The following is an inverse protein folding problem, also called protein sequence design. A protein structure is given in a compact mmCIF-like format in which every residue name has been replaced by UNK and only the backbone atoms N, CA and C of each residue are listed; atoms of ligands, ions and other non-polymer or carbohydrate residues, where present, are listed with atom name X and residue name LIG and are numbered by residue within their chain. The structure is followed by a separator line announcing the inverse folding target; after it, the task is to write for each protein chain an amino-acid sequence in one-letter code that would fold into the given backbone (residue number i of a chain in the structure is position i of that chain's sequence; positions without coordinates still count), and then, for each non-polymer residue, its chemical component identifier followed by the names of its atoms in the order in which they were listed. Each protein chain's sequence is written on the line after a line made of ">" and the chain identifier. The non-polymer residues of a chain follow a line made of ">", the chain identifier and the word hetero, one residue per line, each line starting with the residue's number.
data_IF_446040840915
#
_entry.id   IF_446040840915
#
_cell.length_a   1.000
_cell.length_b   1.000
_cell.length_c   1.000
_cell.angle_alpha   90.00
_cell.angle_beta   90.00
_cell.angle_gamma   90.00
#
_symmetry.space_group_name_H-M   'P 1'
#
loop_
_entity.id
_entity.type
_entity.pdbx_description
1 polymer ?
#
# COMPACT_ATOMS: atom_id res chain seq x y z
N UNK A 1 31.09 -20.88 -14.54
CA UNK A 1 30.80 -19.38 -14.93
C UNK A 1 29.26 -18.96 -13.52
N UNK A 2 28.27 -20.15 -13.18
CA UNK A 2 27.23 -19.51 -12.24
C UNK A 2 28.13 -19.42 -11.00
N UNK A 3 29.54 -20.59 -10.47
CA UNK A 3 29.87 -20.51 -9.29
C UNK A 3 30.52 -19.25 -9.35
N UNK A 4 31.13 -18.58 -10.00
CA UNK A 4 32.29 -17.54 -9.99
C UNK A 4 31.66 -16.33 -9.90
N UNK A 5 30.23 -16.53 -10.30
CA UNK A 5 29.39 -15.10 -9.93
C UNK A 5 28.70 -15.31 -8.21
N UNK A 6 28.44 -16.15 -7.86
CA UNK A 6 27.89 -16.60 -6.28
C UNK A 6 29.13 -16.47 -5.53
N UNK A 7 31.06 -16.12 -6.07
CA UNK A 7 31.76 -16.40 -5.20
C UNK A 7 32.32 -15.04 -5.49
N UNK A 8 32.20 -14.14 -6.37
CA UNK A 8 32.25 -12.79 -6.27
C UNK A 8 31.63 -11.99 -5.82
N UNK A 9 30.45 -12.28 -5.15
CA UNK A 9 28.86 -11.90 -4.85
C UNK A 9 29.06 -12.54 -3.03
N UNK A 10 30.18 -13.33 -3.23
CA UNK A 10 30.28 -14.25 -1.49
C UNK A 10 29.02 -14.35 -0.70
N UNK A 11 28.29 -15.27 -1.86
CA UNK A 11 26.95 -16.20 -1.12
C UNK A 11 27.55 -17.51 -1.72
N UNK A 12 26.73 -18.69 -1.16
CA UNK A 12 26.21 -19.59 -1.63
C UNK A 12 25.75 -20.24 -2.64
N UNK A 13 25.69 -21.23 -3.43
CA UNK A 13 24.88 -21.65 -5.07
C UNK A 13 23.55 -21.66 -4.03
N UNK A 14 22.55 -21.25 -4.81
CA UNK A 14 21.18 -21.32 -4.62
C UNK A 14 20.83 -20.08 -3.70
N UNK A 15 21.19 -18.99 -3.51
CA UNK A 15 20.84 -17.99 -2.53
C UNK A 15 19.84 -17.03 -3.48
N UNK A 16 18.63 -16.77 -2.77
CA UNK A 16 17.49 -15.76 -3.68
C UNK A 16 18.26 -14.48 -4.19
N UNK A 17 17.14 -14.06 -4.86
CA UNK A 17 17.29 -12.82 -5.65
C UNK A 17 17.92 -11.51 -4.64
N UNK A 18 17.07 -11.88 -3.58
CA UNK A 18 16.69 -11.08 -2.25
C UNK A 18 18.42 -10.81 -1.46
N UNK A 19 19.21 -11.90 -1.58
CA UNK A 19 20.39 -12.07 -1.11
C UNK A 19 21.47 -11.48 -2.30
N UNK A 20 21.09 -12.19 -3.30
CA UNK A 20 22.10 -11.66 -4.29
C UNK A 20 21.99 -9.99 -4.38
N UNK A 21 20.69 -9.31 -4.24
CA UNK A 21 20.71 -7.98 -4.92
C UNK A 21 21.62 -7.28 -2.93
N UNK A 22 21.38 -7.74 -2.05
CA UNK A 22 21.90 -7.40 -0.66
C UNK A 22 23.61 -7.38 -0.85
N UNK A 23 23.75 -8.72 -1.28
CA UNK A 23 25.56 -8.74 -1.26
C UNK A 23 25.97 -7.58 -2.72
N UNK A 24 25.21 -8.12 -3.51
CA UNK A 24 26.05 -6.74 -4.71
C UNK A 24 26.05 -5.47 -4.07
N UNK A 25 24.86 -4.95 -3.38
CA UNK A 25 25.48 -3.60 -2.95
C UNK A 25 26.39 -3.25 -1.67
N UNK A 26 26.59 -4.72 -1.39
CA UNK A 26 27.73 -4.55 -0.39
C UNK A 26 29.30 -4.36 -0.89
N UNK A 27 29.59 -5.50 -1.79
CA UNK A 27 30.11 -5.81 -2.72
C UNK A 27 30.70 -4.26 -4.14
N UNK A 28 29.54 -3.64 -4.19
CA UNK A 28 29.52 -2.76 -4.97
C UNK A 28 30.51 -1.70 -4.25
N UNK A 29 30.37 -0.89 -3.33
CA UNK A 29 30.65 -0.24 -2.32
C UNK A 29 32.21 -0.56 -2.04
N UNK A 30 32.43 -1.64 -1.91
CA UNK A 30 33.66 -2.54 -1.63
C UNK A 30 34.69 -2.15 -2.69
N UNK A 31 34.16 -2.35 -3.71
CA UNK A 31 35.06 -2.80 -5.11
C UNK A 31 35.15 -1.68 -6.00
N UNK A 32 33.81 -0.62 -6.07
CA UNK A 32 34.04 0.58 -6.42
C UNK A 32 35.55 1.33 -6.97
N UNK A 33 36.26 1.67 -7.87
CA UNK A 33 37.28 2.17 -8.03
C UNK A 33 37.63 3.75 -7.65
N UNK A 34 36.78 4.31 -6.94
CA UNK A 34 36.88 5.49 -6.21
C UNK A 34 37.32 5.46 -4.98
N UNK A 35 36.52 4.30 -4.29
CA UNK A 35 36.65 3.93 -3.10
C UNK A 35 38.06 2.65 -2.93
N UNK A 36 38.09 1.97 -3.53
CA UNK A 36 39.03 0.73 -3.76
C UNK A 36 40.44 1.26 -5.12
N UNK A 37 41.14 1.27 -4.21
CA UNK A 37 42.32 1.95 -5.17
C UNK A 37 43.16 0.60 -5.36
N UNK A 38 42.76 -0.88 -5.20
CA UNK A 38 43.17 -2.32 -5.91
C UNK A 38 43.73 -1.72 -7.38
N UNK A 39 45.04 -2.10 -8.11
CA UNK A 39 45.04 -2.43 -9.59
C UNK A 39 43.92 -2.93 -10.32
N UNK A 40 43.44 -4.20 -9.65
CA UNK A 40 41.80 -4.47 -10.16
C UNK A 40 41.17 -4.35 -9.61
N UNK A 41 40.48 -3.48 -9.22
CA UNK A 41 39.41 -2.65 -8.37
C UNK A 41 37.98 -2.43 -9.41
N UNK A 42 38.74 -1.79 -10.95
CA UNK A 42 37.72 -1.72 -11.88
C UNK A 42 37.30 -3.12 -12.84
N UNK A 43 38.43 -3.94 -12.53
CA UNK A 43 38.07 -5.27 -13.43
C UNK A 43 36.99 -6.51 -12.29
N UNK A 44 37.43 -5.80 -10.98
CA UNK A 44 36.75 -6.60 -10.39
C UNK A 44 34.98 -5.77 -9.98
N UNK A 45 35.49 -4.69 -10.18
CA UNK A 45 33.89 -4.07 -9.95
C UNK A 45 33.33 -4.60 -11.27
N UNK A 46 33.90 -4.49 -12.73
CA UNK A 46 32.78 -4.92 -13.19
C UNK A 46 32.60 -6.31 -13.96
N UNK A 47 33.66 -6.87 -12.97
CA UNK A 47 32.87 -8.40 -12.90
C UNK A 47 31.90 -9.04 -11.67
N UNK A 48 31.59 -8.12 -11.00
CA UNK A 48 30.50 -7.58 -9.86
C UNK A 48 29.34 -7.46 -10.69
N UNK A 49 29.43 -6.20 -11.33
CA UNK A 49 27.88 -5.86 -11.77
C UNK A 49 27.16 -7.12 -12.98
N UNK A 50 28.54 -7.63 -13.79
CA UNK A 50 27.77 -8.62 -15.04
C UNK A 50 27.18 -9.54 -14.24
N UNK A 51 27.93 -10.15 -12.67
CA UNK A 51 27.38 -11.00 -12.04
C UNK A 51 25.70 -10.94 -11.53
N UNK A 52 25.83 -9.27 -10.99
CA UNK A 52 24.36 -8.90 -10.60
C UNK A 52 23.48 -8.98 -11.84
N UNK A 53 23.55 -8.49 -13.07
CA UNK A 53 22.56 -8.52 -14.55
C UNK A 53 22.62 -9.72 -14.61
N UNK A 54 23.14 -10.80 -14.48
CA UNK A 54 22.82 -12.30 -14.37
C UNK A 54 21.68 -12.33 -14.33
N UNK A 55 22.03 -12.45 -12.53
CA UNK A 55 20.84 -12.85 -12.00
C UNK A 55 19.63 -12.35 -11.66
N UNK A 56 19.63 -10.86 -12.44
CA UNK A 56 18.46 -9.45 -12.57
C UNK A 56 17.62 -10.14 -13.52
N UNK A 57 18.28 -10.87 -14.82
CA UNK A 57 18.08 -11.18 -16.23
C UNK A 57 17.52 -12.54 -15.72
N UNK A 58 17.88 -13.64 -14.90
CA UNK A 58 17.05 -14.70 -14.53
C UNK A 58 16.28 -14.74 -14.04
N UNK A 59 15.94 -13.39 -12.47
CA UNK A 59 14.86 -13.28 -12.05
C UNK A 59 13.61 -13.09 -12.99
N UNK A 60 14.19 -12.13 -13.49
CA UNK A 60 13.03 -11.90 -14.86
C UNK A 60 12.52 -12.80 -15.78
N UNK A 61 13.20 -13.38 -15.99
CA UNK A 61 12.86 -14.69 -17.07
C UNK A 61 12.04 -16.00 -16.36
N UNK A 62 12.25 -16.11 -14.83
CA UNK A 62 11.61 -16.77 -14.15
C UNK A 62 10.07 -16.33 -13.51
N UNK A 63 10.07 -14.87 -13.01
CA UNK A 63 8.89 -14.43 -13.07
C UNK A 63 7.81 -14.26 -14.33
N UNK A 64 8.76 -14.12 -15.47
CA UNK A 64 7.90 -14.18 -16.74
C UNK A 64 7.20 -15.73 -17.15
N UNK A 65 8.13 -17.17 -16.43
CA UNK A 65 8.04 -18.10 -16.89
C UNK A 65 6.99 -18.94 -15.82
N UNK A 66 6.66 -18.42 -14.35
CA UNK A 66 6.04 -18.38 -13.50
C UNK A 66 4.29 -18.13 -13.78
N UNK A 67 4.26 -17.52 -15.24
CA UNK A 67 2.97 -17.47 -16.07
C UNK A 67 2.39 -18.67 -17.04
N UNK A 68 3.12 -19.36 -17.05
CA UNK A 68 3.61 -20.11 -18.53
C UNK A 68 3.99 -21.52 -17.95
N UNK A 69 3.11 -22.79 -17.54
CA UNK A 69 3.42 -23.71 -17.19
C UNK A 69 4.29 -24.29 -18.22
N UNK A 70 5.49 -25.11 -18.00
CA UNK A 70 6.17 -26.27 -18.54
C UNK A 70 7.43 -26.15 -18.97
N UNK A 71 8.19 -25.98 -18.98
CA UNK A 71 9.86 -26.34 -19.16
C UNK A 71 11.00 -26.60 -17.97
N UNK A 72 11.91 -27.61 -17.71
CA UNK A 72 12.50 -27.69 -17.13
C UNK A 72 14.05 -28.24 -16.98
N UNK A 73 14.24 -28.07 -19.02
CA UNK A 73 15.53 -28.85 -19.63
C UNK A 73 16.23 -27.53 -20.09
N UNK A 74 15.61 -25.97 -20.12
CA UNK A 74 16.55 -24.99 -21.31
C UNK A 74 17.60 -24.61 -21.15
N UNK A 75 18.17 -24.40 -19.73
CA UNK A 75 19.01 -23.74 -18.74
C UNK A 75 20.79 -24.29 -19.75
N UNK A 76 21.09 -25.39 -20.13
CA UNK A 76 22.28 -25.85 -20.34
C UNK A 76 22.57 -25.12 -21.83
N UNK A 77 21.48 -24.75 -23.04
CA UNK A 77 21.82 -24.70 -24.45
C UNK A 77 21.87 -23.29 -24.83
N UNK A 78 21.43 -22.30 -23.98
CA UNK A 78 21.00 -20.92 -24.04
C UNK A 78 21.95 -20.05 -23.66
N UNK A 79 23.23 -20.53 -22.61
CA UNK A 79 24.19 -19.83 -22.51
C UNK A 79 25.23 -19.50 -23.41
N UNK A 80 25.19 -20.27 -24.42
CA UNK A 80 25.93 -20.40 -25.84
C UNK A 80 25.14 -19.85 -26.88
N UNK A 81 24.22 -19.01 -26.17
CA UNK A 81 23.61 -18.21 -27.55
C UNK A 81 23.99 -16.94 -28.10
N UNK A 82 24.24 -17.02 -28.96
CA UNK A 82 25.09 -14.88 -29.74
C UNK A 82 24.33 -14.19 -28.83
N UNK A 83 23.11 -14.33 -28.45
CA UNK A 83 21.91 -13.10 -28.18
C UNK A 83 22.50 -13.46 -26.52
N UNK A 84 23.07 -13.92 -25.88
CA UNK A 84 23.43 -14.08 -24.70
C UNK A 84 24.78 -13.72 -24.60
N UNK A 85 25.51 -13.43 -25.21
CA UNK A 85 27.29 -13.28 -25.03
C UNK A 85 27.13 -11.63 -25.34
N UNK A 86 25.92 -11.38 -26.26
CA UNK A 86 25.72 -9.86 -26.86
C UNK A 86 25.08 -9.21 -25.71
N UNK A 87 24.33 -9.88 -24.52
CA UNK A 87 24.09 -9.38 -23.54
C UNK A 87 24.80 -9.21 -22.30
N UNK A 88 26.16 -10.07 -22.36
CA UNK A 88 26.97 -9.92 -21.30
C UNK A 88 28.21 -8.54 -21.77
N UNK A 89 28.08 -8.53 -23.12
CA UNK A 89 29.02 -7.49 -23.49
C UNK A 89 28.22 -5.77 -23.29
N UNK A 90 27.11 -6.07 -23.51
CA UNK A 90 26.26 -4.69 -23.06
C UNK A 90 25.97 -4.61 -21.60
N UNK A 91 26.19 -5.42 -20.30
CA UNK A 91 26.27 -5.58 -19.50
C UNK A 91 27.68 -5.00 -18.80
N UNK A 92 28.85 -5.69 -19.43
CA UNK A 92 30.20 -5.05 -19.36
C UNK A 92 30.18 -3.61 -19.45
N UNK A 93 29.91 -3.37 -20.80
CA UNK A 93 29.61 -1.93 -21.24
C UNK A 93 29.11 -0.87 -20.01
N UNK A 94 27.93 -1.02 -19.80
CA UNK A 94 27.39 -0.50 -18.42
C UNK A 94 28.22 -0.21 -17.34
N UNK A 95 28.51 -1.43 -17.33
CA UNK A 95 29.79 -1.82 -15.67
C UNK A 95 30.69 -0.78 -15.99
N UNK A 96 31.49 -1.12 -16.82
CA UNK A 96 32.44 -0.15 -17.55
C UNK A 96 32.20 1.68 -17.10
N UNK A 97 31.12 1.66 -17.70
CA UNK A 97 30.83 3.10 -17.23
C UNK A 97 30.13 3.21 -16.10
N UNK A 98 30.29 2.97 -15.66
CA UNK A 98 29.20 3.14 -14.26
C UNK A 98 31.14 2.81 -13.05
N UNK A 99 32.21 2.29 -13.32
CA UNK A 99 33.45 2.39 -12.85
C UNK A 99 34.24 3.71 -12.88
N UNK A 100 33.77 4.18 -14.40
CA UNK A 100 33.94 5.74 -14.14
C UNK A 100 33.55 6.93 -13.89
N UNK A 101 32.53 6.75 -13.47
CA UNK A 101 31.91 8.07 -12.49
C UNK A 101 32.37 7.49 -11.16
N UNK A 102 32.13 8.76 -10.73
CA UNK A 102 32.30 9.27 -8.96
C UNK A 102 31.37 8.06 -8.33
N UNK A 103 31.65 7.41 -6.94
CA UNK A 103 31.01 6.51 -6.38
C UNK A 103 29.20 6.91 -5.93
N UNK A 104 29.02 8.46 -5.41
CA UNK A 104 27.79 9.26 -4.92
C UNK A 104 27.02 8.98 -6.29
N UNK A 105 27.56 9.58 -7.68
CA UNK A 105 26.90 9.73 -8.67
C UNK A 105 26.19 7.80 -9.21
N UNK A 106 27.01 7.14 -8.90
CA UNK A 106 26.69 5.49 -8.85
C UNK A 106 25.44 5.43 -8.23
N UNK A 107 25.85 5.74 -6.85
CA UNK A 107 24.49 5.64 -6.11
C UNK A 107 23.64 5.62 -6.58
N UNK A 108 23.27 6.94 -7.17
CA UNK A 108 22.07 7.87 -7.64
C UNK A 108 21.64 7.54 -9.16
N UNK A 109 22.02 6.57 -9.90
CA UNK A 109 21.82 5.98 -10.42
C UNK A 109 20.68 4.79 -10.86
N UNK A 110 20.33 4.54 -11.77
CA UNK A 110 18.98 4.12 -11.81
C UNK A 110 19.12 2.34 -11.03
N UNK A 111 20.13 2.18 -12.00
CA UNK A 111 20.56 0.62 -11.42
C UNK A 111 20.61 0.02 -10.17
N UNK A 112 21.63 1.37 -9.12
CA UNK A 112 21.50 1.21 -7.99
C UNK A 112 20.58 1.52 -7.08
N UNK A 113 19.23 2.78 -7.38
CA UNK A 113 18.06 3.00 -6.71
C UNK A 113 17.35 2.25 -6.97
N UNK A 114 16.90 1.61 -7.99
CA UNK A 114 15.56 0.37 -7.70
C UNK A 114 15.87 -0.59 -7.19
N UNK A 115 17.11 -0.89 -6.47
CA UNK A 115 17.56 -2.15 -5.84
C UNK A 115 17.52 -1.67 -4.10
N UNK A 116 17.66 -0.47 -4.06
CA UNK A 116 18.08 0.15 -2.96
C UNK A 116 16.78 0.68 -1.62
N UNK A 117 15.74 1.28 -2.29
CA UNK A 117 14.78 2.01 -2.00
C UNK A 117 13.37 0.89 -1.19
N UNK A 118 13.46 -0.23 -2.69
CA UNK A 118 12.05 -1.20 -2.31
C UNK A 118 12.68 -1.66 -0.94
N UNK A 119 13.88 -2.49 -0.67
CA UNK A 119 14.92 -3.45 0.41
C UNK A 119 14.57 -2.60 1.67
N UNK A 120 14.86 -1.02 1.22
CA UNK A 120 14.89 -0.65 2.76
C UNK A 120 13.18 -0.05 3.14
N UNK A 121 12.03 0.38 2.26
CA UNK A 121 11.43 -0.16 2.50
C UNK A 121 10.77 -1.87 3.25
N UNK A 122 10.87 -2.38 2.06
CA UNK A 122 10.37 -3.71 2.68
C UNK A 122 10.68 -4.06 4.04
N UNK A 123 12.43 -3.88 4.84
CA UNK A 123 12.67 -4.09 5.88
C UNK A 123 12.08 -2.98 6.68
N UNK A 124 11.75 -1.65 6.49
CA UNK A 124 10.98 -1.06 7.74
C UNK A 124 9.70 -1.74 7.44
N UNK A 125 8.87 -2.09 6.48
CA UNK A 125 7.34 -3.19 6.96
C UNK A 125 7.55 -4.13 7.59
N UNK A 126 8.58 -4.68 7.65
CA UNK A 126 8.50 -6.12 8.01
C UNK A 126 8.94 -5.75 9.42
N UNK A 127 9.70 -4.92 9.88
CA UNK A 127 10.29 -4.08 11.25
C UNK A 127 9.03 -3.43 12.01
N UNK A 128 8.47 -2.64 11.47
CA UNK A 128 6.65 -2.35 11.60
C UNK A 128 5.74 -3.27 11.94
N UNK A 129 5.88 -4.17 11.37
CA UNK A 129 5.15 -5.17 10.92
C UNK A 129 5.27 -6.38 12.28
N UNK A 130 6.09 -6.88 12.58
CA UNK A 130 6.61 -6.90 13.65
C UNK A 130 6.40 -6.95 15.45
N UNK A 131 7.25 -5.55 15.08
CA UNK A 131 6.42 -4.40 15.99
C UNK A 131 5.00 -4.47 16.63
N UNK A 132 4.04 -4.18 15.31
CA UNK A 132 2.93 -4.30 15.77
C UNK A 132 2.27 -5.26 16.10
N UNK A 133 2.35 -6.63 15.59
CA UNK A 133 2.15 -8.16 16.30
C UNK A 133 2.76 -8.09 17.49
N UNK A 134 4.09 -7.99 17.57
CA UNK A 134 4.40 -7.68 19.63
C UNK A 134 3.82 -7.12 20.64
N UNK A 135 3.61 -5.60 19.94
CA UNK A 135 2.84 -4.69 21.41
C UNK A 135 1.57 -4.20 20.61
N UNK A 136 1.44 -4.21 19.15
CA UNK A 136 0.21 -3.74 18.73
C UNK A 136 -1.38 -4.38 19.11
N UNK A 137 -0.85 -5.64 18.96
CA UNK A 137 -1.91 -6.64 18.69
C UNK A 137 -2.50 -7.72 20.08
N UNK A 138 -1.31 -7.49 21.13
CA UNK A 138 -1.97 -7.70 22.64
C UNK A 138 -2.68 -6.11 22.79
N UNK A 139 -1.94 -4.88 22.78
CA UNK A 139 -2.80 -3.81 23.19
C UNK A 139 -4.33 -3.09 22.66
N UNK A 140 -4.11 -3.96 21.14
CA UNK A 140 -5.85 -3.66 20.57
C UNK A 140 -6.58 -4.94 21.08
N UNK A 141 -5.89 -5.83 21.47
CA UNK A 141 -6.75 -7.31 22.24
C UNK A 141 -7.70 -6.37 23.26
N UNK A 142 -6.57 -6.06 23.96
CA UNK A 142 -6.60 -5.37 25.60
C UNK A 142 -7.88 -4.32 25.40
N UNK A 143 -7.24 -3.35 24.68
CA UNK A 143 -8.83 -2.16 24.34
C UNK A 143 -10.37 -2.96 23.96
N UNK A 144 -10.12 -3.79 22.88
CA UNK A 144 -11.56 -4.34 22.85
C UNK A 144 -12.63 -5.59 23.62
N UNK A 145 -11.31 -6.29 24.56
CA UNK A 145 -12.18 -7.15 24.94
C UNK A 145 -11.39 -7.34 26.24
N UNK A 146 -10.67 -6.62 26.76
CA UNK A 146 -9.76 -6.88 28.37
C UNK A 146 -9.33 -7.65 28.35
N UNK A 147 -8.82 -8.36 29.55
CA UNK A 147 -7.74 -9.20 29.71
C UNK A 147 -7.61 -10.68 28.67
N UNK A 148 -9.14 -10.97 28.07
CA UNK A 148 -8.76 -12.12 27.01
C UNK A 148 -8.72 -11.27 26.25
N UNK A 149 -8.71 -10.56 25.71
CA UNK A 149 -7.86 -9.92 23.96
C UNK A 149 -6.46 -9.99 24.42
N UNK A 150 -5.96 -9.46 25.39
CA UNK A 150 -4.83 -9.46 25.77
C UNK A 150 -3.96 -10.80 25.45
N UNK A 151 -4.77 -11.69 26.61
CA UNK A 151 -4.13 -13.59 26.21
C UNK A 151 -4.27 -13.78 24.99
N UNK A 152 -5.44 -13.70 23.99
CA UNK A 152 -5.26 -13.96 22.94
C UNK A 152 -4.37 -12.92 21.88
N UNK A 153 -4.27 -11.95 22.01
CA UNK A 153 -3.01 -11.16 21.73
C UNK A 153 -1.40 -11.95 21.68
N UNK A 154 -1.35 -12.31 23.15
CA UNK A 154 -0.03 -12.91 23.61
C UNK A 154 0.23 -14.02 22.58
N UNK A 155 -0.74 -14.90 22.56
CA UNK A 155 -0.83 -15.75 22.31
C UNK A 155 -0.73 -15.76 20.53
N UNK A 156 -1.08 -15.06 19.77
CA UNK A 156 -1.27 -14.86 18.43
C UNK A 156 0.42 -14.28 18.20
N UNK A 157 0.96 -13.52 19.10
CA UNK A 157 2.45 -13.29 19.27
C UNK A 157 3.55 -14.43 18.92
N UNK A 158 2.75 -15.34 19.90
CA UNK A 158 3.64 -16.49 20.11
C UNK A 158 4.17 -17.11 19.21
N UNK A 159 2.87 -17.60 18.30
CA UNK A 159 2.58 -18.25 17.10
C UNK A 159 3.30 -17.55 15.61
N UNK A 160 3.31 -16.32 15.91
CA UNK A 160 3.58 -15.49 14.68
C UNK A 160 5.22 -15.22 14.51
N UNK A 161 5.95 -15.40 16.09
CA UNK A 161 7.57 -15.65 16.71
C UNK A 161 7.97 -16.22 15.28
N UNK A 162 7.75 -17.24 15.23
CA UNK A 162 8.70 -18.02 14.11
C UNK A 162 9.17 -17.61 12.81
N UNK A 163 8.22 -16.78 12.69
CA UNK A 163 8.69 -16.18 11.04
C UNK A 163 8.77 -14.72 11.05
N UNK A 164 8.83 -14.02 11.82
CA UNK A 164 9.64 -13.01 12.22
C UNK A 164 11.09 -12.92 12.28
N UNK A 165 10.78 -13.95 13.78
CA UNK A 165 11.87 -13.98 14.31
C UNK A 165 13.20 -14.42 13.35
N UNK A 166 13.14 -15.21 12.43
CA UNK A 166 13.90 -15.47 10.55
C UNK A 166 14.52 -14.28 10.49
N UNK A 167 13.23 -13.34 10.05
CA UNK A 167 13.70 -12.25 9.78
C UNK A 167 14.75 -10.63 10.41
N UNK A 168 14.21 -11.08 11.66
CA UNK A 168 15.35 -10.13 12.65
C UNK A 168 16.52 -11.27 13.02
N UNK A 169 16.84 -12.16 13.06
CA UNK A 169 18.32 -12.97 13.41
C UNK A 169 19.08 -13.10 12.42
N UNK A 170 18.71 -13.28 11.13
CA UNK A 170 19.45 -13.59 9.73
C UNK A 170 19.96 -11.88 9.42
N UNK A 171 19.38 -10.97 9.94
CA UNK A 171 20.15 -9.91 9.83
C UNK A 171 20.50 -9.34 11.01
N UNK A 172 21.46 -9.40 11.44
CA UNK A 172 22.73 -8.56 12.20
C UNK A 172 23.06 -7.42 11.58
N UNK A 173 21.94 -6.63 11.07
CA UNK A 173 21.84 -5.15 10.87
C UNK A 173 21.81 -4.18 12.37
N UNK A 174 22.62 -3.86 12.23
CA UNK A 174 22.71 -2.13 13.84
C UNK A 174 22.08 -1.88 13.16
N UNK A 175 20.74 -1.72 13.62
CA UNK A 175 19.84 -0.95 13.29
C UNK A 175 20.39 0.88 13.23
N UNK A 176 21.31 1.23 11.97
CA UNK A 176 21.70 2.80 12.15
C UNK A 176 20.94 3.46 11.83
N UNK A 177 20.30 4.01 13.43
CA UNK A 177 19.03 4.91 13.43
C UNK A 177 19.34 6.44 12.29
N UNK A 178 20.79 6.71 12.29
CA UNK A 178 20.89 7.67 11.44
C UNK A 178 20.91 7.12 9.59
N UNK A 179 21.08 6.35 9.26
CA UNK A 179 20.65 5.82 8.28
C UNK A 179 18.82 5.39 8.34
N UNK A 180 18.16 4.95 9.13
CA UNK A 180 16.70 4.95 9.37
C UNK A 180 15.93 6.29 9.38
N UNK A 181 16.94 7.17 10.06
CA UNK A 181 15.95 8.69 10.11
C UNK A 181 16.29 9.23 8.51
N UNK A 182 17.38 8.64 7.71
CA UNK A 182 17.37 9.47 6.73
C UNK A 182 16.04 8.85 5.48
N UNK A 183 16.49 7.78 5.75
CA UNK A 183 15.11 6.77 4.72
C UNK A 183 13.90 7.26 5.07
N UNK A 184 13.18 7.29 6.54
CA UNK A 184 12.08 8.41 6.81
C UNK A 184 11.85 9.17 6.35
N UNK A 185 12.75 10.02 5.76
CA UNK A 185 12.65 11.65 5.57
C UNK A 185 12.96 11.88 4.23
N UNK A 186 13.67 10.59 3.75
CA UNK A 186 13.14 10.28 2.09
C UNK A 186 11.51 10.10 1.55
N UNK A 187 11.31 8.79 2.67
CA UNK A 187 10.12 8.57 2.16
C UNK A 187 9.31 9.73 2.48
N UNK A 188 9.38 10.16 3.81
CA UNK A 188 8.17 11.77 4.18
C UNK A 188 8.51 12.54 3.27
N UNK A 189 9.70 13.00 2.39
CA UNK A 189 10.23 13.60 1.08
C UNK A 189 8.76 13.47 -0.36
N UNK A 190 8.93 12.24 -0.07
CA UNK A 190 8.35 11.73 -1.76
C UNK A 190 6.85 12.15 -1.34
N UNK A 191 6.74 12.75 -2.83
CA UNK A 191 5.58 13.02 -3.99
C UNK A 191 4.68 11.96 -3.53
N UNK A 192 4.78 10.61 -3.85
CA UNK A 192 3.73 9.07 -3.81
C UNK A 192 3.50 9.27 -2.45
N UNK A 193 4.24 9.35 -1.43
CA UNK A 193 3.49 8.72 0.28
C UNK A 193 2.60 10.23 0.03
N UNK A 194 2.67 11.39 -0.02
CA UNK A 194 1.70 12.44 0.08
C UNK A 194 0.68 12.51 -0.96
N UNK A 195 1.00 11.88 -1.88
CA UNK A 195 -0.26 11.90 -2.80
C UNK A 195 -1.25 10.86 -2.37
N UNK A 196 -0.54 9.44 -2.45
CA UNK A 196 -1.17 8.29 -1.49
C UNK A 196 -2.26 8.64 -0.47
N UNK A 197 -1.47 9.09 0.72
CA UNK A 197 -1.90 9.86 1.73
C UNK A 197 -3.78 10.88 1.46
N UNK A 198 -3.23 11.61 0.35
CA UNK A 198 -4.71 12.41 0.15
C UNK A 198 -5.40 11.81 -0.32
N UNK A 199 -4.68 10.67 -1.45
CA UNK A 199 -6.38 9.90 -2.16
C UNK A 199 -6.53 9.02 -0.92
N UNK A 200 -6.22 8.36 0.27
CA UNK A 200 -6.53 7.54 1.24
C UNK A 200 -7.61 8.55 2.29
N UNK A 201 -7.58 9.80 2.69
CA UNK A 201 -7.88 10.51 3.20
C UNK A 201 -9.24 11.74 2.68
N UNK A 202 -8.52 11.42 1.12
CA UNK A 202 -10.39 11.51 0.17
C UNK A 202 -11.31 10.38 0.13
N UNK A 203 -10.53 9.50 0.25
CA UNK A 203 -11.48 8.15 0.27
C UNK A 203 -12.44 8.22 1.50
N UNK A 204 -11.90 8.25 2.71
CA UNK A 204 -12.14 7.99 3.93
C UNK A 204 -13.29 9.31 4.24
N UNK A 205 -13.23 10.61 3.67
CA UNK A 205 -13.98 11.70 3.95
C UNK A 205 -14.99 10.95 3.40
N UNK A 206 -14.83 10.88 1.72
CA UNK A 206 -16.09 10.78 1.09
C UNK A 206 -17.13 8.86 1.67
N UNK A 207 -16.09 8.41 2.51
CA UNK A 207 -17.17 7.12 3.14
C UNK A 207 -17.41 8.05 3.97
N UNK A 208 -17.32 8.80 4.96
CA UNK A 208 -17.33 8.90 6.68
C UNK A 208 -18.49 10.17 6.28
N UNK A 209 -18.42 11.17 5.33
CA UNK A 209 -19.09 12.10 4.99
C UNK A 209 -20.47 11.46 3.98
N UNK A 210 -19.88 12.05 3.34
CA UNK A 210 -20.78 11.03 2.02
C UNK A 210 -22.05 10.19 1.74
N UNK A 211 -21.51 9.52 3.15
CA UNK A 211 -22.63 8.74 3.23
C UNK A 211 -23.58 8.83 4.31
N UNK A 212 -23.41 10.12 5.21
CA UNK A 212 -24.14 11.13 5.94
C UNK A 212 -25.07 11.81 5.16
N UNK A 213 -24.39 12.54 3.67
CA UNK A 213 -25.63 13.62 3.29
C UNK A 213 -26.68 12.55 2.42
N UNK A 214 -27.66 13.01 2.23
CA UNK A 214 -28.30 12.52 1.46
C UNK A 214 -29.09 12.42 -0.06
N UNK A 215 -27.15 11.82 -0.39
CA UNK A 215 -27.34 12.10 -2.22
C UNK A 215 -27.57 10.84 -2.35
N UNK A 216 -28.10 10.32 -3.96
CA UNK A 216 -28.39 9.42 -4.57
C UNK A 216 -27.08 8.40 -4.74
N UNK A 217 -26.91 7.52 -4.34
CA UNK A 217 -25.08 7.07 -4.74
C UNK A 217 -24.87 6.96 -6.54
N UNK A 218 -25.63 7.20 -7.12
CA UNK A 218 -25.63 7.37 -8.72
C UNK A 218 -25.89 8.82 -9.46
N UNK A 219 -25.78 9.64 -8.22
CA UNK A 219 -25.88 11.26 -8.02
C UNK A 219 -24.57 11.62 -7.84
N UNK A 220 -23.94 11.04 -6.94
CA UNK A 220 -22.56 11.25 -6.15
C UNK A 220 -21.20 10.69 -7.56
N UNK A 221 -21.66 9.43 -7.87
CA UNK A 221 -20.67 9.17 -9.14
C UNK A 221 -21.60 10.29 -10.05
N UNK A 222 -22.12 10.34 -11.00
CA UNK A 222 -22.30 11.49 -11.47
C UNK A 222 -21.53 12.62 -11.40
N UNK A 223 -21.63 13.20 -10.20
CA UNK A 223 -20.71 14.77 -9.67
C UNK A 223 -19.61 14.76 -10.09
N UNK A 224 -19.68 13.53 -9.51
CA UNK A 224 -17.37 13.21 -8.98
C UNK A 224 -17.05 13.03 -10.88
N UNK A 225 -17.99 12.59 -11.89
CA UNK A 225 -17.64 12.36 -13.08
C UNK A 225 -17.46 13.33 -13.69
N UNK A 226 -18.32 14.47 -13.65
CA UNK A 226 -18.57 15.48 -14.11
C UNK A 226 -17.87 17.01 -13.97
N UNK A 227 -16.64 16.61 -12.62
CA UNK A 227 -16.01 17.14 -12.04
C UNK A 227 -14.63 17.08 -12.67
N UNK A 228 -14.16 15.63 -12.91
CA UNK A 228 -12.98 15.09 -13.38
C UNK A 228 -13.03 15.58 -14.81
N UNK A 229 -14.31 15.31 -15.02
CA UNK A 229 -14.48 15.68 -17.08
C UNK A 229 -14.17 17.22 -17.31
N UNK A 230 -15.02 18.33 -16.20
CA UNK A 230 -14.58 19.28 -16.05
C UNK A 230 -12.89 19.65 -15.86
N UNK A 231 -12.34 19.02 -14.84
CA UNK A 231 -11.03 19.59 -14.75
C UNK A 231 -10.33 19.24 -16.03
N UNK A 232 -10.80 18.30 -16.93
CA UNK A 232 -10.10 17.14 -18.12
C UNK A 232 -10.29 18.46 -19.10
N UNK A 233 -11.48 19.36 -19.12
CA UNK A 233 -12.23 20.23 -19.82
C UNK A 233 -10.99 21.20 -19.91
N UNK A 234 -10.84 21.99 -18.71
CA UNK A 234 -10.04 22.94 -17.78
C UNK A 234 -8.46 22.44 -18.30
N UNK A 235 -7.73 21.89 -17.97
CA UNK A 235 -6.48 20.92 -18.82
C UNK A 235 -6.44 21.64 -20.21
N UNK A 236 -7.16 20.69 -21.41
CA UNK A 236 -6.97 20.76 -22.42
C UNK A 236 -7.33 22.54 -22.92
N UNK A 237 -7.90 23.79 -21.87
CA UNK A 237 -8.05 24.84 -22.55
C UNK A 237 -6.34 25.82 -22.05
N UNK A 238 -6.28 25.01 -20.79
CA UNK A 238 -5.16 25.86 -20.35
C UNK A 238 -3.61 25.43 -20.55
N UNK A 239 -3.92 23.87 -21.17
CA UNK A 239 -2.27 23.71 -21.81
C UNK A 239 -1.20 23.43 -21.42
N UNK A 240 -0.85 24.25 -20.01
CA UNK A 240 0.52 24.91 -19.35
C UNK A 240 0.42 23.81 -18.23
N UNK A 241 -0.76 23.22 -17.70
CA UNK A 241 -0.75 23.10 -16.91
C UNK A 241 -1.34 21.30 -16.63
N UNK A 242 -0.72 20.58 -16.03
CA UNK A 242 -1.03 19.28 -15.67
C UNK A 242 -2.31 19.30 -14.21
N UNK A 243 -3.57 19.21 -14.29
CA UNK A 243 -4.18 19.74 -12.84
C UNK A 243 -4.78 18.66 -12.47
N UNK A 244 -4.29 17.60 -13.00
CA UNK A 244 -4.44 15.60 -12.50
C UNK A 244 -5.57 15.87 -12.05
N UNK A 245 -6.66 15.58 -12.75
CA UNK A 245 -8.35 15.31 -12.40
C UNK A 245 -8.54 14.85 -11.40
N UNK A 246 -8.23 13.36 -12.13
CA UNK A 246 -8.34 12.31 -10.59
C UNK A 246 -7.75 12.54 -9.25
N UNK A 247 -7.25 13.99 -8.88
CA UNK A 247 -7.06 14.05 -7.71
C UNK A 247 -7.83 15.11 -7.34
N UNK A 248 -8.22 15.91 -7.72
CA UNK A 248 -8.71 17.46 -7.58
C UNK A 248 -10.32 17.02 -7.53
N UNK A 249 -10.78 16.56 -8.58
CA UNK A 249 -12.05 15.84 -8.49
C UNK A 249 -12.87 15.40 -7.34
N UNK A 250 -12.31 14.06 -6.68
CA UNK A 250 -12.91 13.47 -5.54
C UNK A 250 -12.43 15.10 -4.40
N UNK A 251 -11.59 15.68 -4.60
CA UNK A 251 -10.98 16.89 -3.47
C UNK A 251 -12.26 17.84 -3.58
N UNK A 252 -12.81 18.37 -4.60
CA UNK A 252 -13.56 19.11 -4.29
C UNK A 252 -14.71 18.74 -4.23
N UNK A 253 -15.28 17.76 -4.68
CA UNK A 253 -16.39 16.81 -4.29
C UNK A 253 -16.36 16.81 -2.59
N UNK A 254 -15.09 16.38 -2.08
CA UNK A 254 -15.15 16.08 -0.52
C UNK A 254 -15.13 17.22 0.19
N UNK A 255 -14.46 18.54 -0.25
CA UNK A 255 -14.90 19.76 0.13
C UNK A 255 -15.96 20.07 0.25
N UNK A 256 -17.09 20.55 -0.59
CA UNK A 256 -17.97 20.80 -1.01
C UNK A 256 -19.25 19.90 0.10
N UNK A 257 -18.99 18.58 0.26
CA UNK A 257 -19.40 17.61 1.34
C UNK A 257 -19.11 18.20 2.58
N UNK A 258 -18.13 18.58 3.01
CA UNK A 258 -17.52 18.70 4.30
C UNK A 258 -18.24 20.12 4.70
N UNK A 259 -18.66 21.48 3.57
CA UNK A 259 -18.64 22.17 4.15
C UNK A 259 -20.36 22.02 3.91
N UNK A 260 -21.14 21.46 3.17
CA UNK A 260 -22.40 20.78 3.57
C UNK A 260 -22.95 20.86 5.00
N UNK A 261 -22.02 19.57 5.55
CA UNK A 261 -22.25 19.28 6.87
C UNK A 261 -21.34 20.17 7.58
N UNK A 262 -20.99 21.13 7.38
CA UNK A 262 -20.14 21.45 8.93
C UNK A 262 -21.50 22.83 8.77
N UNK A 263 -21.70 23.26 7.58
CA UNK A 263 -22.81 24.63 7.84
C UNK A 263 -24.11 24.14 7.44
N UNK A 264 -24.44 23.02 7.87
CA UNK A 264 -25.65 22.95 7.96
C UNK A 264 -26.42 22.97 9.10
N UNK A 265 -27.86 23.06 8.99
CA UNK A 265 -28.86 23.57 10.30
C UNK A 265 -30.02 23.13 10.60
N UNK A 266 -30.98 23.43 11.18
CA UNK A 266 -32.07 23.25 11.37
C UNK A 266 -32.45 21.91 11.84
N UNK A 267 -32.82 21.16 12.93
CA UNK A 267 -32.42 20.11 12.92
C UNK A 267 -33.37 19.40 13.32
N UNK A 268 -34.16 18.69 12.46
CA UNK A 268 -35.63 17.34 12.57
C UNK A 268 -35.12 16.50 12.74
N UNK A 269 -35.75 15.76 14.01
CA UNK A 269 -35.81 14.75 14.36
C UNK A 269 -37.20 13.64 13.61
N UNK A 270 -36.39 12.44 13.06
CA UNK A 270 -36.92 11.75 12.24
C UNK A 270 -37.34 9.81 12.91
N UNK A 271 -38.10 9.28 13.38
CA UNK A 271 -38.37 8.26 13.51
C UNK A 271 -38.83 7.31 12.83
N UNK A 272 -38.36 6.18 12.51
CA UNK A 272 -38.79 4.97 12.17
C UNK A 272 -38.45 3.91 12.20
N UNK A 273 -39.71 2.83 12.26
CA UNK A 273 -39.67 1.87 12.52
C UNK A 273 -38.35 0.88 11.18
N UNK A 274 -37.89 -0.12 11.90
CA UNK A 274 -36.61 -0.83 11.18
C UNK A 274 -36.95 -2.24 11.11
N UNK A 275 -36.62 -2.64 10.13
CA UNK A 275 -36.31 -4.16 10.15
C UNK A 275 -34.95 -4.56 9.60
N UNK A 276 -34.33 -5.66 10.40
CA UNK A 276 -32.78 -6.01 10.21
C UNK A 276 -33.02 -6.68 8.77
N UNK A 277 -32.48 -6.74 7.44
CA UNK A 277 -31.93 -7.39 6.42
C UNK A 277 -31.61 -8.69 7.02
N UNK A 278 -31.65 -10.09 6.38
CA UNK A 278 -31.74 -11.71 6.84
C UNK A 278 -31.26 -12.03 5.43
N UNK A 279 -30.19 -12.74 5.08
CA UNK A 279 -29.21 -13.52 3.97
C UNK A 279 -29.47 -14.70 4.29
N UNK A 280 -30.15 -15.47 3.27
CA UNK A 280 -29.77 -16.92 3.38
C UNK A 280 -29.01 -17.57 3.22
N UNK A 281 -27.98 -17.62 3.67
CA UNK A 281 -26.93 -18.83 3.14
C UNK A 281 -26.98 -19.97 3.35
N UNK A 282 -26.03 -20.65 2.79
CA UNK A 282 -26.12 -22.31 2.51
C UNK A 282 -26.06 -22.93 4.05
N UNK A 283 -25.41 -22.03 4.95
CA UNK A 283 -25.06 -22.35 6.14
C UNK A 283 -25.94 -21.61 7.33
N UNK A 284 -27.28 -20.94 6.69
CA UNK A 284 -27.89 -20.40 7.84
C UNK A 284 -28.40 -19.17 7.55
N UNK A 285 -29.25 -18.27 8.36
CA UNK A 285 -29.72 -17.04 8.08
C UNK A 285 -28.60 -16.34 9.17
N UNK A 286 -28.06 -14.76 8.13
CA UNK A 286 -27.08 -14.37 8.69
C UNK A 286 -27.45 -12.74 8.64
N UNK A 287 -27.81 -12.04 9.59
CA UNK A 287 -28.29 -10.32 9.61
C UNK A 287 -26.82 -10.13 9.20
N UNK A 288 -27.51 -9.29 8.12
CA UNK A 288 -26.94 -8.27 7.53
C UNK A 288 -26.42 -6.53 8.10
N UNK A 289 -25.48 -6.22 7.72
CA UNK A 289 -25.35 -4.37 7.78
C UNK A 289 -26.20 -3.89 7.56
N UNK A 290 -27.49 -4.24 6.86
CA UNK A 290 -28.16 -3.22 6.59
C UNK A 290 -29.72 -3.55 6.92
N UNK A 291 -30.57 -2.30 7.03
CA UNK A 291 -31.81 -2.09 7.86
C UNK A 291 -32.27 -1.15 6.67
N UNK A 292 -34.21 -2.09 6.59
CA UNK A 292 -35.09 -1.68 5.78
C UNK A 292 -36.11 -0.79 6.68
N UNK A 293 -35.86 0.66 6.53
CA UNK A 293 -37.20 1.38 7.15
C UNK A 293 -38.55 1.53 6.83
N UNK A 294 -39.61 1.82 7.94
CA UNK A 294 -40.84 1.85 7.52
C UNK A 294 -41.31 2.87 6.47
N UNK A 295 -41.70 2.18 5.49
CA UNK A 295 -42.70 3.15 3.88
C UNK A 295 -41.46 2.80 2.67
N UNK A 296 -39.75 2.50 3.39
CA UNK A 296 -39.31 2.42 2.06
C UNK A 296 -38.43 3.80 2.56
N UNK A 297 -38.63 4.15 3.62
CA UNK A 297 -37.83 5.63 3.60
C UNK A 297 -36.32 6.18 2.96
N UNK A 298 -35.62 6.42 2.67
CA UNK A 298 -34.51 6.68 2.33
C UNK A 298 -34.10 5.33 1.18
N UNK A 299 -34.91 5.18 0.43
CA UNK A 299 -34.59 3.75 -0.48
C UNK A 299 -33.75 3.84 -1.17
N UNK A 300 -33.51 4.85 -1.74
CA UNK A 300 -32.10 5.75 -2.68
C UNK A 300 -31.29 5.90 -2.30
N UNK A 301 -31.01 6.27 -1.09
CA UNK A 301 -29.93 6.94 -0.26
C UNK A 301 -29.09 5.76 0.63
N UNK A 302 -28.16 5.10 0.38
CA UNK A 302 -27.27 3.70 0.77
C UNK A 302 -26.81 3.94 2.50
N UNK A 303 -26.40 5.41 2.34
CA UNK A 303 -25.58 5.73 4.19
C UNK A 303 -26.48 5.38 5.22
N UNK A 304 -27.93 6.10 5.07
CA UNK A 304 -29.20 6.04 6.21
C UNK A 304 -28.93 4.29 7.09
N UNK A 305 -29.01 3.93 5.74
CA UNK A 305 -29.44 1.94 6.05
C UNK A 305 -28.26 0.98 6.17
N UNK A 306 -26.74 1.57 6.42
CA UNK A 306 -25.62 0.71 6.58
C UNK A 306 -25.56 0.92 8.12
N UNK A 307 -25.24 0.02 8.96
CA UNK A 307 -25.02 0.26 10.45
C UNK A 307 -23.99 -1.08 10.61
N UNK A 308 -22.99 -0.77 11.11
CA UNK A 308 -22.55 -2.26 11.67
C UNK A 308 -22.23 -2.22 13.49
N UNK A 309 -23.15 -1.66 14.19
CA UNK A 309 -22.87 -1.34 15.61
C UNK A 309 -23.96 -2.13 15.93
N UNK A 310 -24.75 -3.62 15.75
CA UNK A 310 -25.24 -4.39 15.88
C UNK A 310 -25.76 -4.60 17.36
N UNK A 311 -24.83 -3.80 18.18
CA UNK A 311 -25.01 -4.39 19.68
C UNK A 311 -25.90 -3.10 19.92
N UNK A 312 -26.33 -1.80 19.59
CA UNK A 312 -26.75 -1.20 19.43
C UNK A 312 -28.11 -0.71 18.97
N UNK A 313 -28.34 -1.98 18.22
CA UNK A 313 -29.76 -2.35 17.60
C UNK A 313 -30.06 -3.71 18.40
N UNK A 314 -29.69 -4.30 19.67
CA UNK A 314 -30.63 -5.26 19.98
C UNK A 314 -31.38 -5.22 21.18
N UNK A 315 -32.42 -5.16 20.83
CA UNK A 315 -33.66 -4.69 21.71
C UNK A 315 -34.21 -3.48 21.06
N UNK A 316 -33.88 -2.95 20.30
CA UNK A 316 -34.12 -1.44 19.44
C UNK A 316 -35.38 -2.00 18.47
N UNK A 317 -36.47 -1.25 18.56
CA UNK A 317 -37.60 -1.19 17.50
C UNK A 317 -37.45 0.21 16.53
N UNK A 318 -37.08 1.10 17.12
CA UNK A 318 -36.74 2.52 16.29
C UNK A 318 -35.77 2.83 15.50
N UNK A 319 -35.60 3.44 15.10
CA UNK A 319 -34.02 4.51 15.00
C UNK A 319 -34.65 5.62 14.50
N UNK A 320 -34.14 6.58 15.53
CA UNK A 320 -34.52 8.01 15.06
C UNK A 320 -33.01 9.14 14.31
N UNK A 321 -33.38 9.50 13.44
CA UNK A 321 -32.21 10.27 12.22
C UNK A 321 -32.58 11.86 12.83
N UNK A 322 -31.19 12.75 13.49
CA UNK A 322 -31.20 13.99 13.72
C UNK A 322 -30.75 14.41 11.96
N UNK A 323 -31.52 15.22 11.14
CA UNK A 323 -31.44 15.76 9.56
C UNK A 323 -31.40 17.27 10.01
N UNK A 324 -30.42 17.48 9.31
CA UNK A 324 -30.30 19.33 9.28
C UNK A 324 -29.71 19.59 7.44
N UNK A 325 -30.51 20.92 6.77
CA UNK A 325 -30.69 20.80 6.00
C UNK A 325 -29.42 21.46 5.67
N UNK A 326 -28.41 21.33 5.26
CA UNK A 326 -27.51 21.67 4.14
C UNK A 326 -27.42 22.54 3.61
N UNK A 327 -26.47 22.97 2.71
CA UNK A 327 -26.03 23.79 1.11
C UNK A 327 -26.98 23.37 0.61
N UNK A 328 -27.55 24.49 -0.74
CA UNK A 328 -28.45 23.85 -1.39
C UNK A 328 -29.61 22.72 -1.37
N UNK A 329 -30.31 22.79 0.11
CA UNK A 329 -30.98 22.06 0.44
C UNK A 329 -30.74 20.32 0.58
N UNK A 330 -29.38 20.00 0.24
CA UNK A 330 -29.40 18.76 0.62
C UNK A 330 -28.70 18.86 1.83
N UNK A 331 -29.80 17.72 2.52
CA UNK A 331 -29.78 17.19 3.72
C UNK A 331 -28.83 16.47 4.57
N UNK A 332 -28.76 16.33 5.29
CA UNK A 332 -27.77 15.83 6.28
C UNK A 332 -27.92 14.99 7.28
N UNK A 333 -27.20 13.81 7.51
CA UNK A 333 -27.78 13.10 9.00
C UNK A 333 -26.48 13.48 9.91
N UNK A 334 -26.76 13.64 10.92
CA UNK A 334 -25.69 13.81 11.92
C UNK A 334 -25.34 12.99 12.71
N UNK A 335 -26.57 12.87 13.19
CA UNK A 335 -26.64 11.36 14.67
C UNK A 335 -28.27 10.49 14.26
N UNK A 336 -27.67 9.43 14.44
CA UNK A 336 -28.73 8.34 14.25
C UNK A 336 -28.54 7.39 15.58
N UNK A 337 -29.64 7.19 16.15
CA UNK A 337 -30.03 6.17 17.83
C UNK A 337 -30.71 5.53 17.37
N UNK A 338 -30.66 4.62 18.16
CA UNK A 338 -31.49 3.07 17.70
C UNK A 338 -32.33 3.00 19.46
N UNK A 339 -33.97 3.20 19.26
CA UNK A 339 -34.40 3.29 20.44
C UNK A 339 -35.62 1.76 20.75
N UNK A 340 -36.14 1.82 22.01
CA UNK A 340 -37.56 1.03 21.98
C UNK A 340 -38.35 1.92 21.73
N UNK A 341 -39.64 1.04 21.24
CA UNK A 341 -40.90 1.82 21.14
C UNK A 341 -41.19 1.91 22.66
N UNK A 342 -42.04 3.14 23.04
CA UNK A 342 -42.50 3.48 24.20
C UNK A 342 -43.95 2.77 24.48
#
# INVERSE_FOLDING_TARGET
>A
MLEKYYHVLGLEEGANFAEVKEAYRKQAKMLHPDLNKSASAQEDFVFLNEAYEFFLNQNARKRAKAQKDGWSSHFKQEADSEEWQAEIERARERAAQFAKMPYEDFVESSFYKTTGSLMVIADFLNISTAFFLVFGGPSIGYLLKGTYGLVGGLVLVFITTPFWAKILIHKQARIDFLELGKAILQVLGSKVLWVSLAYLLNFFLIVRIGFRTLIPLWWLFALLAGLIAGIYGLERLLKKYNLRAWFWGPAILNTFLLLNFSLSSHPVVENYAFMRGEQNLKNGRQKTTFIYLEGDQYAQYWGPRLFFDYKAMEGADLISYTIEEGLFGLRVVKQSEFKKAD
#
